data_IF_257114504949
#
_entry.id   IF_257114504949
#
_cell.length_a   1.000
_cell.length_b   1.000
_cell.length_c   1.000
_cell.angle_alpha   90.00
_cell.angle_beta   90.00
_cell.angle_gamma   90.00
#
_symmetry.space_group_name_H-M   'P 1'
#
loop_
_entity.id
_entity.type
_entity.pdbx_description
1 polymer ?
#
# COMPACT_ATOMS: atom_id res chain seq x y z
N UNK A 1 17.44 -17.41 -17.13
CA UNK A 1 16.15 -16.76 -17.30
C UNK A 1 16.16 -15.27 -16.41
N UNK A 2 16.06 -14.19 -17.07
CA UNK A 2 16.80 -12.91 -17.15
C UNK A 2 15.37 -12.56 -16.30
N UNK A 3 15.28 -12.58 -14.99
CA UNK A 3 14.08 -11.90 -14.71
C UNK A 3 13.82 -10.36 -14.66
N UNK A 4 13.56 -9.76 -15.68
CA UNK A 4 13.79 -8.16 -15.87
C UNK A 4 13.01 -7.56 -14.65
N UNK A 5 13.77 -6.73 -13.96
CA UNK A 5 13.30 -5.69 -12.64
C UNK A 5 12.40 -4.74 -13.66
N UNK A 6 10.96 -4.77 -13.76
CA UNK A 6 9.91 -4.26 -14.82
C UNK A 6 9.03 -3.96 -13.49
N UNK A 7 9.80 -2.81 -12.90
CA UNK A 7 8.61 -2.00 -12.08
C UNK A 7 7.86 -0.87 -12.60
N UNK A 8 6.50 -1.39 -12.56
CA UNK A 8 5.38 -1.16 -13.26
C UNK A 8 5.08 0.26 -12.31
N UNK A 9 6.04 0.71 -11.07
CA UNK A 9 5.70 1.24 -9.82
C UNK A 9 6.39 2.54 -9.70
N UNK A 10 6.81 3.21 -11.55
CA UNK A 10 7.93 4.09 -11.38
C UNK A 10 7.22 5.57 -11.41
N UNK A 11 7.06 6.40 -10.31
CA UNK A 11 6.93 7.84 -10.65
C UNK A 11 7.70 8.28 -11.10
N UNK A 12 8.28 9.38 -12.03
CA UNK A 12 9.36 10.17 -12.52
C UNK A 12 9.32 11.46 -12.00
N UNK A 13 10.38 11.60 -11.55
CA UNK A 13 10.62 13.17 -10.70
C UNK A 13 11.77 13.43 -11.54
N UNK A 14 11.84 15.28 -11.64
CA UNK A 14 13.14 16.00 -12.02
C UNK A 14 13.88 16.25 -11.01
N UNK A 15 15.07 15.77 -11.70
CA UNK A 15 16.23 16.06 -10.45
C UNK A 15 16.43 17.31 -9.70
N UNK A 16 16.23 18.37 -10.64
CA UNK A 16 16.51 19.52 -9.83
C UNK A 16 15.49 20.17 -9.16
N UNK A 17 14.00 19.43 -9.13
CA UNK A 17 12.91 19.76 -7.98
C UNK A 17 13.37 19.15 -6.60
N UNK A 18 14.11 18.34 -6.42
CA UNK A 18 14.88 17.98 -4.92
C UNK A 18 15.99 18.74 -4.50
N UNK A 19 16.84 19.58 -4.96
CA UNK A 19 17.53 20.59 -4.63
C UNK A 19 16.79 22.06 -4.18
N UNK A 20 15.96 21.90 -4.59
CA UNK A 20 14.98 23.14 -4.48
C UNK A 20 13.67 23.34 -2.96
N UNK A 21 14.25 23.94 -1.57
CA UNK A 21 13.13 23.62 -0.82
C UNK A 21 11.78 24.87 -1.05
N UNK A 22 11.43 25.07 -1.96
CA UNK A 22 10.29 25.38 -2.80
C UNK A 22 9.39 24.20 -3.33
N UNK A 23 8.24 24.12 -2.88
CA UNK A 23 7.60 23.36 -3.04
C UNK A 23 7.26 23.38 -5.00
N UNK A 24 6.98 22.04 -5.28
CA UNK A 24 7.24 21.27 -6.22
C UNK A 24 5.77 21.55 -7.00
N UNK A 25 6.47 22.53 -8.32
CA UNK A 25 4.98 22.53 -8.96
C UNK A 25 4.75 21.23 -9.76
N UNK A 26 3.66 20.34 -9.30
CA UNK A 26 3.58 18.84 -10.03
C UNK A 26 3.06 19.06 -11.66
N UNK A 27 3.57 19.39 -12.55
CA UNK A 27 3.66 18.85 -14.02
C UNK A 27 4.26 17.17 -14.11
N UNK A 28 3.68 16.69 -12.85
CA UNK A 28 3.39 15.19 -12.95
C UNK A 28 2.49 14.81 -13.98
N UNK A 29 3.05 14.65 -15.48
CA UNK A 29 2.80 14.22 -16.33
C UNK A 29 2.58 12.62 -16.61
N UNK A 30 1.10 12.21 -16.15
CA UNK A 30 0.68 11.03 -16.19
C UNK A 30 0.99 10.35 -17.36
N UNK A 31 2.05 9.79 -17.89
CA UNK A 31 2.06 9.15 -19.16
C UNK A 31 2.03 7.54 -18.96
N UNK A 32 0.47 7.68 -19.13
CA UNK A 32 0.07 5.95 -19.30
C UNK A 32 1.08 5.70 -20.55
N UNK A 33 2.19 4.59 -20.05
CA UNK A 33 3.10 4.00 -20.70
C UNK A 33 3.76 3.14 -19.92
N UNK A 34 3.35 1.97 -20.25
CA UNK A 34 3.75 0.73 -19.75
C UNK A 34 5.39 -0.01 -20.30
N UNK A 35 6.08 1.47 -20.09
CA UNK A 35 7.48 1.51 -20.58
C UNK A 35 8.74 2.08 -19.55
N UNK A 36 9.52 0.82 -19.35
CA UNK A 36 10.51 1.40 -17.64
C UNK A 36 11.67 2.32 -18.15
N UNK A 37 11.59 3.17 -19.47
CA UNK A 37 12.27 4.02 -19.67
C UNK A 37 11.45 5.30 -19.26
N UNK A 38 12.28 6.43 -18.47
CA UNK A 38 12.12 7.69 -18.61
C UNK A 38 11.83 8.57 -19.15
N UNK A 39 10.43 9.54 -19.39
CA UNK A 39 11.28 10.39 -20.27
C UNK A 39 12.08 11.16 -19.69
N UNK A 40 12.59 12.01 -21.30
CA UNK A 40 14.20 12.96 -20.96
C UNK A 40 13.59 13.97 -19.86
N UNK A 41 15.03 13.82 -19.11
CA UNK A 41 15.12 14.81 -18.06
C UNK A 41 14.49 14.29 -17.05
N UNK A 42 13.39 13.70 -16.69
CA UNK A 42 13.01 12.82 -15.38
C UNK A 42 13.99 11.53 -14.66
N UNK A 43 14.16 11.25 -13.69
CA UNK A 43 14.20 9.81 -13.15
C UNK A 43 13.35 9.34 -12.50
N UNK A 44 13.65 8.11 -11.89
CA UNK A 44 12.83 6.67 -11.14
C UNK A 44 12.92 7.46 -10.15
N UNK A 45 11.61 7.58 -9.46
CA UNK A 45 11.16 7.75 -8.15
C UNK A 45 12.21 6.73 -7.05
N UNK A 46 12.49 7.32 -5.74
CA UNK A 46 13.37 6.29 -5.16
C UNK A 46 11.88 5.66 -3.86
N UNK A 47 11.81 4.46 -3.81
CA UNK A 47 10.22 3.93 -3.34
C UNK A 47 11.12 3.39 -2.11
N UNK A 48 10.58 3.43 -0.36
CA UNK A 48 11.04 2.65 0.89
C UNK A 48 11.44 0.85 0.15
N UNK A 49 12.25 0.40 0.60
CA UNK A 49 12.62 -1.18 -0.07
C UNK A 49 11.62 -2.22 0.35
N UNK A 50 11.47 -1.71 1.95
CA UNK A 50 10.18 -2.87 2.74
C UNK A 50 8.98 -2.70 2.30
N UNK A 51 7.99 -1.76 1.90
CA UNK A 51 6.86 -1.53 1.41
C UNK A 51 6.76 -2.28 -0.21
N UNK A 52 8.06 -1.73 -0.91
CA UNK A 52 7.88 -2.30 -2.52
C UNK A 52 8.04 -3.85 -2.14
N UNK A 53 9.34 -4.03 -1.57
CA UNK A 53 9.14 -5.34 -1.29
C UNK A 53 7.94 -6.60 -0.98
N UNK A 54 7.12 -5.89 0.15
CA UNK A 54 5.46 -6.56 0.22
C UNK A 54 4.64 -6.31 -0.81
N UNK A 55 4.95 -5.23 -1.31
CA UNK A 55 3.76 -4.96 -2.75
C UNK A 55 4.21 -5.61 -3.83
N UNK A 56 5.33 -6.54 -4.15
CA UNK A 56 6.07 -7.36 -5.17
C UNK A 56 5.71 -8.75 -4.63
N UNK A 57 5.82 -9.23 -3.42
CA UNK A 57 5.15 -10.13 -2.89
C UNK A 57 3.37 -10.47 -3.30
N UNK A 58 2.91 -9.04 -2.89
CA UNK A 58 1.58 -9.62 -3.07
C UNK A 58 0.82 -9.37 -4.80
N UNK A 59 2.14 -8.41 -5.48
CA UNK A 59 1.72 -8.88 -6.83
C UNK A 59 1.86 -10.36 -7.81
N UNK A 60 2.92 -10.80 -6.84
CA UNK A 60 3.40 -12.60 -7.18
C UNK A 60 2.09 -13.48 -6.43
N UNK A 61 1.71 -13.07 -5.19
CA UNK A 61 0.59 -13.91 -4.90
C UNK A 61 -0.49 -13.68 -5.67
N UNK A 62 -1.05 -12.76 -6.62
CA UNK A 62 -1.96 -12.97 -7.14
C UNK A 62 -2.90 -11.79 -6.80
N UNK A 63 -2.92 -11.43 -5.48
CA UNK A 63 -3.58 -9.95 -4.74
C UNK A 63 -4.16 -9.33 -5.65
N UNK A 64 -2.93 -7.98 -6.68
CA UNK A 64 -3.54 -7.25 -7.77
C UNK A 64 -3.59 -8.08 -8.93
N UNK A 65 -5.21 -7.53 -9.85
CA UNK A 65 -5.62 -7.71 -10.25
C UNK A 65 -4.69 -7.14 -11.62
N UNK A 66 -3.66 -7.96 -12.69
CA UNK A 66 -3.84 -7.18 -13.93
C UNK A 66 -4.36 -6.38 -14.61
N UNK A 67 -5.64 -6.70 -14.93
CA UNK A 67 -6.47 -6.13 -15.95
C UNK A 67 -6.72 -4.56 -15.80
N UNK A 68 -7.19 -4.53 -14.16
CA UNK A 68 -7.39 -2.89 -14.13
C UNK A 68 -6.12 -2.00 -14.19
N UNK A 69 -6.44 -0.88 -14.91
CA UNK A 69 -5.34 0.22 -14.65
C UNK A 69 -4.84 0.42 -13.54
N UNK A 70 -3.33 0.70 -14.01
CA UNK A 70 -2.13 0.95 -12.99
C UNK A 70 -2.68 2.06 -11.62
N UNK A 71 -2.19 1.64 -10.84
CA UNK A 71 -2.96 2.90 -9.30
C UNK A 71 -4.21 1.80 -9.23
N UNK A 72 -5.38 0.92 -9.81
CA UNK A 72 -6.40 0.36 -9.28
C UNK A 72 -6.52 -1.17 -9.10
N UNK A 73 -5.00 -1.27 -9.38
CA UNK A 73 -5.13 -3.11 -9.49
C UNK A 73 -5.08 -3.84 -8.07
N UNK A 74 -5.12 -3.25 -6.59
CA UNK A 74 -5.61 -3.66 -5.46
C UNK A 74 -7.08 -3.86 -5.12
N UNK A 75 -7.93 -3.01 -6.22
CA UNK A 75 -9.15 -2.48 -5.61
C UNK A 75 -9.92 -3.65 -5.56
N UNK A 76 -10.97 -3.04 -4.71
CA UNK A 76 -11.53 -4.28 -3.63
C UNK A 76 -10.80 -5.29 -2.88
N UNK A 77 -9.77 -4.85 -3.13
CA UNK A 77 -8.79 -5.65 -1.24
C UNK A 77 -9.23 -5.15 -0.11
N UNK A 78 -9.65 -5.75 0.64
CA UNK A 78 -9.54 -4.91 2.08
C UNK A 78 -7.74 -5.48 2.81
N UNK A 79 -7.10 -4.68 3.27
CA UNK A 79 -5.60 -5.34 4.03
C UNK A 79 -5.90 -4.28 5.18
N UNK A 80 -5.22 -5.56 6.18
CA UNK A 80 -5.00 -4.32 7.70
C UNK A 80 -3.39 -4.61 7.62
N UNK A 81 -2.94 -3.74 8.12
CA UNK A 81 -1.67 -3.04 8.65
C UNK A 81 -1.83 -3.00 10.13
N UNK A 82 -1.19 -3.84 10.78
CA UNK A 82 -0.56 -4.23 11.85
C UNK A 82 0.99 -3.11 12.15
N UNK A 83 1.01 -1.96 13.00
CA UNK A 83 2.28 -1.30 12.73
C UNK A 83 1.72 -0.02 12.14
N UNK A 84 2.01 1.36 12.78
CA UNK A 84 1.91 2.33 12.31
C UNK A 84 3.23 3.21 12.15
N UNK A 85 3.98 2.83 12.18
CA UNK A 85 5.79 3.22 11.82
C UNK A 85 6.18 4.34 10.55
N UNK A 86 6.49 4.95 11.02
CA UNK A 86 6.86 5.85 9.92
C UNK A 86 8.24 5.02 8.65
N UNK A 87 8.54 4.24 9.34
CA UNK A 87 9.79 3.91 8.67
C UNK A 87 9.02 2.80 7.82
N UNK A 88 8.08 2.33 7.87
CA UNK A 88 7.05 0.88 7.20
C UNK A 88 5.79 0.90 7.40
N UNK A 89 5.27 1.40 8.36
CA UNK A 89 3.81 1.14 8.47
C UNK A 89 2.59 1.89 7.41
N UNK A 90 2.55 3.23 7.77
CA UNK A 90 2.52 4.14 7.32
C UNK A 90 2.73 4.36 5.67
N UNK A 91 3.90 4.58 5.15
CA UNK A 91 4.28 4.05 3.70
C UNK A 91 3.83 3.10 3.07
N UNK A 92 3.55 1.99 3.79
CA UNK A 92 3.13 0.76 2.98
C UNK A 92 1.45 0.87 3.17
N UNK A 93 0.75 1.46 3.88
CA UNK A 93 -0.43 1.72 4.28
C UNK A 93 -0.85 2.61 3.48
N UNK A 94 0.15 3.83 2.99
CA UNK A 94 -0.48 4.71 1.57
C UNK A 94 -0.22 3.99 -0.04
N UNK A 95 0.61 3.46 0.28
CA UNK A 95 0.68 2.70 -1.06
C UNK A 95 0.20 1.90 -1.46
N UNK A 96 -0.75 0.67 -0.68
CA UNK A 96 -1.61 -0.15 -0.83
C UNK A 96 -3.18 0.46 -1.12
N UNK A 97 -3.44 1.86 -0.75
CA UNK A 97 -4.35 2.28 -0.84
C UNK A 97 -4.51 3.44 -2.03
N UNK A 98 -3.01 3.98 -2.28
CA UNK A 98 -2.80 4.54 -3.57
C UNK A 98 -2.87 3.57 -4.61
N UNK A 99 -3.09 2.23 -4.60
CA UNK A 99 -3.21 1.24 -5.84
C UNK A 99 -4.38 0.71 -5.29
N UNK A 100 -5.80 1.15 -4.90
CA UNK A 100 -6.92 1.12 -4.87
C UNK A 100 -7.44 0.37 -3.88
N UNK A 101 -6.25 -0.45 -2.70
CA UNK A 101 -7.09 -1.30 -1.72
C UNK A 101 -8.00 -0.42 -0.82
N UNK A 102 -8.46 -1.11 -0.16
CA UNK A 102 -8.54 -0.37 2.00
C UNK A 102 -8.17 -0.43 2.29
N UNK A 103 -7.24 -0.12 2.84
CA UNK A 103 -6.44 -0.59 4.04
C UNK A 103 -6.54 -0.02 5.58
N UNK A 104 -6.46 -0.72 6.79
CA UNK A 104 -6.65 -0.54 8.24
C UNK A 104 -5.55 -0.49 8.60
N UNK A 105 -4.92 0.59 9.02
CA UNK A 105 -3.89 1.04 9.45
C UNK A 105 -4.04 0.84 11.11
N UNK A 106 -3.54 -0.52 12.21
CA UNK A 106 -3.63 -0.59 13.24
C UNK A 106 -2.45 0.03 14.20
N UNK A 107 -2.63 0.87 15.30
CA UNK A 107 -1.70 1.10 16.16
C UNK A 107 -2.16 0.95 17.20
N UNK A 108 -1.44 0.79 18.45
CA UNK A 108 -1.67 0.62 19.64
C UNK A 108 -3.16 1.04 19.92
N UNK A 109 -3.15 2.89 20.02
CA UNK A 109 -4.15 3.34 20.98
C UNK A 109 -5.28 3.52 19.61
N UNK A 110 -5.24 3.64 18.15
CA UNK A 110 -6.24 3.47 17.54
C UNK A 110 -6.05 3.02 16.23
N UNK A 111 -7.71 3.04 15.04
CA UNK A 111 -7.13 2.41 13.92
C UNK A 111 -7.81 2.89 12.92
N UNK A 112 -7.18 3.17 11.80
CA UNK A 112 -7.25 4.30 10.70
C UNK A 112 -7.76 3.22 9.35
N UNK A 113 -8.92 3.68 8.23
CA UNK A 113 -8.97 3.50 7.66
C UNK A 113 -8.18 4.29 6.69
N UNK A 114 -7.55 3.80 5.65
CA UNK A 114 -7.02 4.28 4.04
C UNK A 114 -7.65 3.74 3.04
N UNK A 115 -8.60 4.98 2.47
CA UNK A 115 -8.78 4.29 1.10
C UNK A 115 -8.23 5.59 -0.13
N UNK A 116 -8.45 4.58 -1.19
CA UNK A 116 -8.30 5.52 -2.60
C UNK A 116 -9.17 7.05 -2.36
N UNK A 117 -8.28 8.41 -2.44
CA UNK A 117 -9.86 9.35 -2.48
C UNK A 117 -10.56 8.79 -4.20
N UNK A 118 -11.63 8.91 -4.01
CA UNK A 118 -12.60 9.05 -5.80
C UNK A 118 -11.82 10.23 -6.39
N UNK A 119 -11.57 9.87 -7.37
CA UNK A 119 -11.58 10.65 -8.86
C UNK A 119 -12.36 11.07 -9.05
N UNK A 120 -13.27 12.19 -8.42
CA UNK A 120 -14.03 13.07 -9.22
C UNK A 120 -13.50 13.78 -9.85
N UNK A 121 -14.59 13.38 -11.46
CA UNK A 121 -14.29 14.52 -12.85
C UNK A 121 -14.30 15.75 -12.60
N UNK A 122 -15.00 16.25 -11.18
CA UNK A 122 -15.56 17.39 -10.81
C UNK A 122 -13.98 18.45 -10.05
N UNK A 123 -13.16 18.26 -10.43
CA UNK A 123 -11.73 18.95 -10.01
C UNK A 123 -11.06 20.15 -11.31
N UNK A 124 -12.22 19.31 -12.35
CA UNK A 124 -11.84 20.15 -13.74
C UNK A 124 -12.62 21.85 -14.01
N UNK A 125 -13.40 21.56 -13.23
CA UNK A 125 -14.22 23.08 -12.58
C UNK A 125 -14.16 23.97 -12.05
N UNK A 126 -13.64 23.95 -10.75
CA UNK A 126 -12.82 25.11 -9.81
C UNK A 126 -11.59 25.17 -10.33
N UNK A 127 -11.58 26.19 -11.29
CA UNK A 127 -10.58 27.27 -11.43
C UNK A 127 -9.94 28.06 -10.70
N UNK A 128 -9.73 27.92 -9.20
CA UNK A 128 -9.55 28.87 -7.92
C UNK A 128 -9.56 28.59 -6.49
N UNK A 129 -9.75 27.30 -6.39
CA UNK A 129 -9.30 26.85 -5.11
C UNK A 129 -7.80 26.57 -4.67
N UNK A 130 -7.29 26.83 -3.79
CA UNK A 130 -5.90 26.75 -2.99
C UNK A 130 -5.34 25.32 -3.34
N UNK A 131 -5.22 24.76 -4.49
CA UNK A 131 -4.34 23.31 -4.56
C UNK A 131 -3.87 23.12 -3.47
N UNK A 132 -4.07 22.94 -2.55
CA UNK A 132 -3.64 21.99 -1.13
C UNK A 132 -1.79 21.32 -1.73
N UNK A 133 -1.13 21.87 -1.64
CA UNK A 133 0.33 21.45 -2.08
C UNK A 133 0.11 20.06 -1.55
N UNK A 134 -0.14 19.50 -0.51
CA UNK A 134 -0.34 17.87 -0.21
C UNK A 134 -1.58 17.45 -0.54
N UNK A 135 -2.51 16.86 -1.66
CA UNK A 135 -3.06 15.98 -2.01
C UNK A 135 -3.37 14.63 -1.29
N UNK A 136 -3.25 14.17 -0.23
CA UNK A 136 -3.60 12.61 0.09
C UNK A 136 -4.20 11.95 -0.81
N UNK A 137 -3.54 11.52 -1.76
CA UNK A 137 -4.21 10.70 -2.85
C UNK A 137 -4.95 9.20 -2.12
N UNK A 138 -4.64 9.27 -1.25
CA UNK A 138 -5.71 8.58 -0.34
C UNK A 138 -6.44 9.18 0.99
N UNK A 139 -7.37 9.00 1.62
CA UNK A 139 -8.35 9.47 2.78
C UNK A 139 -8.18 8.53 4.03
N UNK A 140 -7.43 9.59 4.68
CA UNK A 140 -7.63 8.62 6.06
C UNK A 140 -8.73 8.96 7.20
N UNK A 141 -9.43 8.36 7.43
CA UNK A 141 -10.78 8.70 8.38
C UNK A 141 -10.18 7.62 9.61
N UNK A 142 -10.12 8.15 10.99
CA UNK A 142 -10.65 7.15 11.99
C UNK A 142 -11.90 5.99 12.16
N UNK A 143 -11.31 5.58 12.40
CA UNK A 143 -12.86 4.45 12.58
C UNK A 143 -12.79 3.63 13.86
N UNK A 144 -13.86 3.35 14.25
CA UNK A 144 -14.61 2.65 15.45
C UNK A 144 -14.52 0.89 15.46
N UNK A 145 -14.10 0.57 14.37
CA UNK A 145 -13.82 -0.92 14.05
C UNK A 145 -12.47 -1.40 15.17
N UNK A 146 -13.29 -2.60 15.75
CA UNK A 146 -11.71 -3.52 16.67
C UNK A 146 -10.87 -4.11 15.57
N UNK A 147 -9.66 -4.58 16.19
CA UNK A 147 -8.88 -5.13 15.62
C UNK A 147 -9.77 -6.71 15.14
N UNK A 148 -10.45 -7.26 15.96
CA UNK A 148 -11.05 -8.51 15.31
C UNK A 148 -11.46 -8.26 14.48
N UNK A 149 -12.91 -7.18 14.42
CA UNK A 149 -13.32 -6.64 12.92
C UNK A 149 -12.59 -6.29 12.34
N UNK A 150 -11.49 -5.56 11.76
CA UNK A 150 -10.59 -5.38 10.72
C UNK A 150 -9.93 -6.80 10.35
N UNK A 151 -9.78 -7.85 11.40
CA UNK A 151 -8.65 -9.24 10.77
C UNK A 151 -9.88 -9.85 10.16
N UNK A 152 -11.22 -9.91 10.43
CA UNK A 152 -12.24 -10.93 10.26
C UNK A 152 -12.88 -10.60 8.81
N UNK A 153 -12.59 -9.65 8.30
CA UNK A 153 -13.22 -8.97 6.65
C UNK A 153 -12.04 -8.42 5.39
N UNK A 154 -10.55 -8.51 6.33
CA UNK A 154 -9.72 -8.35 5.83
C UNK A 154 -9.03 -9.45 5.02
N UNK A 155 -8.71 -9.48 3.83
CA UNK A 155 -8.03 -10.55 2.77
C UNK A 155 -7.12 -10.70 2.63
N UNK A 156 -5.53 -9.49 3.39
CA UNK A 156 -4.38 -9.48 3.63
C UNK A 156 -4.32 -9.09 5.18
N UNK A 157 -3.80 -9.82 5.79
CA UNK A 157 -3.07 -9.13 6.98
C UNK A 157 -1.43 -8.85 7.02
N UNK A 158 -0.99 -8.06 7.46
CA UNK A 158 0.58 -7.67 7.31
C UNK A 158 1.09 -7.00 8.87
N UNK A 159 1.96 -7.49 9.25
CA UNK A 159 2.61 -7.83 10.80
C UNK A 159 3.70 -6.94 10.65
N UNK A 160 4.06 -5.89 11.32
CA UNK A 160 5.27 -5.43 11.17
C UNK A 160 5.40 -4.98 13.02
N UNK A 161 5.02 -5.59 13.70
CA UNK A 161 5.20 -5.52 15.23
C UNK A 161 6.73 -5.82 15.80
N UNK A 162 7.63 -4.82 16.19
CA UNK A 162 8.99 -5.28 16.48
C UNK A 162 8.82 -5.86 18.32
N UNK A 163 7.69 -6.88 18.58
CA UNK A 163 7.80 -7.06 19.65
C UNK A 163 7.39 -8.92 19.71
N UNK A 164 8.37 -9.41 20.47
CA UNK A 164 8.26 -10.75 20.63
C UNK A 164 6.96 -11.49 21.74
N UNK A 165 6.67 -10.71 22.60
CA UNK A 165 5.03 -10.65 22.79
C UNK A 165 3.73 -10.80 22.14
N UNK A 166 4.07 -9.53 21.26
CA UNK A 166 2.69 -9.49 20.32
C UNK A 166 2.44 -10.58 19.55
N UNK A 167 1.43 -11.12 19.11
CA UNK A 167 0.47 -12.14 18.95
C UNK A 167 -0.51 -11.90 18.20
N UNK A 168 -0.69 -12.45 16.58
CA UNK A 168 -2.29 -12.28 16.22
C UNK A 168 -2.95 -13.17 16.53
N UNK A 169 -4.09 -13.66 16.97
CA UNK A 169 -4.79 -14.55 17.46
C UNK A 169 -5.44 -15.50 15.90
N UNK A 170 -5.15 -16.46 15.72
CA UNK A 170 -5.52 -17.03 14.24
C UNK A 170 -6.82 -17.50 14.39
N UNK A 171 -8.06 -17.24 15.64
CA UNK A 171 -9.38 -16.98 15.51
C UNK A 171 -9.87 -16.14 14.84
N UNK A 172 -9.47 -14.93 14.45
CA UNK A 172 -9.70 -13.11 14.23
C UNK A 172 -9.29 -13.19 12.59
N UNK A 173 -8.74 -13.93 11.89
CA UNK A 173 -8.35 -14.35 10.91
C UNK A 173 -9.54 -14.31 9.78
N UNK A 174 -9.69 -14.04 8.52
CA UNK A 174 -10.56 -14.19 7.64
C UNK A 174 -10.04 -15.79 7.48
N UNK A 175 -11.49 -16.94 6.71
CA UNK A 175 -10.39 -18.20 6.40
C UNK A 175 -9.76 -17.58 4.61
N UNK A 176 -9.19 -18.30 4.54
CA UNK A 176 -8.27 -18.00 3.17
C UNK A 176 -7.76 -16.89 2.53
N UNK A 177 -7.45 -15.69 3.96
CA UNK A 177 -6.43 -14.62 3.86
C UNK A 177 -4.75 -14.80 3.96
N UNK A 178 -4.28 -14.19 3.49
CA UNK A 178 -2.92 -13.61 3.33
C UNK A 178 -2.14 -13.27 4.29
N UNK A 179 -1.47 -13.81 4.81
CA UNK A 179 -0.44 -13.60 6.21
C UNK A 179 0.76 -12.74 6.12
N UNK A 180 0.95 -12.15 5.75
CA UNK A 180 2.68 -11.27 5.77
C UNK A 180 3.50 -10.59 7.39
N UNK A 181 4.27 -11.25 7.42
CA UNK A 181 4.97 -11.05 8.57
C UNK A 181 6.64 -9.98 8.40
N UNK A 182 6.08 -8.90 8.76
CA UNK A 182 7.48 -8.10 8.26
C UNK A 182 8.90 -7.93 9.31
N UNK A 183 7.71 -8.14 10.68
CA UNK A 183 9.07 -7.91 11.94
C UNK A 183 9.81 -9.01 11.61
N UNK A 184 10.97 -8.82 12.14
CA UNK A 184 12.03 -10.03 13.06
C UNK A 184 11.46 -11.06 13.58
N UNK A 185 10.18 -10.42 14.48
CA UNK A 185 9.65 -11.53 15.24
C UNK A 185 8.81 -12.21 14.77
N UNK A 186 7.97 -13.27 15.40
CA UNK A 186 6.90 -14.15 15.09
C UNK A 186 5.96 -13.44 15.68
N UNK A 187 5.09 -12.69 14.83
CA UNK A 187 3.82 -11.81 15.52
C UNK A 187 2.43 -12.73 15.13
N UNK A 188 2.59 -14.14 14.56
CA UNK A 188 1.20 -14.83 14.56
C UNK A 188 1.18 -16.12 14.97
N UNK A 189 0.48 -16.57 15.50
CA UNK A 189 0.24 -17.90 15.73
C UNK A 189 0.77 -19.39 15.23
N UNK A 190 1.03 -20.28 15.90
CA UNK A 190 1.53 -21.63 15.02
C UNK A 190 1.13 -22.12 13.97
N UNK A 191 -0.55 -22.20 14.36
CA UNK A 191 -1.64 -22.47 13.68
C UNK A 191 -2.06 -21.53 11.91
N UNK A 192 -1.82 -20.35 12.31
CA UNK A 192 -1.89 -19.54 11.25
C UNK A 192 -1.94 -20.38 9.78
N UNK A 193 -0.98 -21.34 9.84
CA UNK A 193 -0.59 -22.37 8.95
C UNK A 193 -2.09 -22.91 8.12
N UNK A 194 -2.60 -23.25 9.14
CA UNK A 194 -4.35 -24.01 8.31
C UNK A 194 -5.27 -23.53 8.06
N UNK A 195 -5.24 -21.87 8.73
CA UNK A 195 -6.20 -20.87 8.15
C UNK A 195 -5.95 -19.95 6.94
N UNK A 196 -4.58 -19.87 6.77
CA UNK A 196 -4.26 -19.06 5.52
C UNK A 196 -4.58 -19.77 4.15
N UNK A 197 -4.17 -18.90 2.79
CA UNK A 197 -4.35 -19.79 1.90
C UNK A 197 -3.50 -20.38 1.73
N UNK A 198 -3.64 -21.80 0.90
CA UNK A 198 -2.85 -22.82 0.80
C UNK A 198 -2.08 -22.66 -0.53
N UNK A 199 -2.14 -21.66 -0.74
CA UNK A 199 -0.97 -20.95 -2.05
C UNK A 199 0.11 -22.20 -2.07
N UNK A 200 0.17 -23.41 -2.75
CA UNK A 200 1.28 -24.07 -2.70
C UNK A 200 2.05 -23.17 -3.67
N UNK A 201 3.75 -23.30 -3.31
CA UNK A 201 4.77 -22.56 -3.86
C UNK A 201 4.80 -23.56 -5.00
N UNK A 202 4.53 -23.04 -6.28
CA UNK A 202 4.65 -24.23 -7.69
C UNK A 202 5.94 -23.10 -8.32
#
# INVERSE_FOLDING_TARGET
MTSSFNLNSIRFIRPNSLASALPLSSTGQETGANSDTPPPGLVKSILPCTPLAIVKCLEYMGVYNAHLSYGDRAYGKTITVINRSEVVGRPLAALLSNDGARVFSVDIDSIQEYTKRPTTTSDATIINAPRRTYHPRHVVRPTSNTLEQCLAISDVVISAVPSASYKVVTSNLKDGCICVNVSSEKNFEKDVREKVSDTKWR
#
